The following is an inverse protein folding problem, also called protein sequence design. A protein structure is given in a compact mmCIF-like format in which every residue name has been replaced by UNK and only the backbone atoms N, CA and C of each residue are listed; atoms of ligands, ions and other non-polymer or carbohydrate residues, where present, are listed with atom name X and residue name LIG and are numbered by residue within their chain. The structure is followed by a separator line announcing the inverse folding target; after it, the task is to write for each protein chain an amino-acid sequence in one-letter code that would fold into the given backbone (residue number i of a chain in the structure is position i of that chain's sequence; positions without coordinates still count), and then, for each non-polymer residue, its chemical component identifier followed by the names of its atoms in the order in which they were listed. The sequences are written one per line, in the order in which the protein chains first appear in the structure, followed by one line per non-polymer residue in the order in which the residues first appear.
data_IF_428622300542
#
_entry.id   IF_428622300542
#
_cell.length_a   1.000
_cell.length_b   1.000
_cell.length_c   1.000
_cell.angle_alpha   90.00
_cell.angle_beta   90.00
_cell.angle_gamma   90.00
#
_symmetry.space_group_name_H-M   'P 1'
#
loop_
_entity.id
_entity.type
_entity.pdbx_description
1 polymer ?
#
# COMPACT_ATOMS: atom_id res chain seq x y z
N UNK A 1 10.53 16.19 -15.78
CA UNK A 1 9.27 16.56 -14.51
C UNK A 1 8.32 15.77 -14.59
N UNK A 2 7.95 14.53 -13.54
CA UNK A 2 6.52 14.17 -13.89
C UNK A 2 5.20 15.61 -13.10
N UNK A 3 4.93 16.19 -13.91
CA UNK A 3 3.46 16.74 -13.43
C UNK A 3 2.71 16.64 -12.34
N UNK A 4 2.56 17.19 -11.43
CA UNK A 4 1.59 16.90 -10.54
C UNK A 4 0.21 16.32 -10.54
N UNK A 5 0.15 14.90 -10.49
CA UNK A 5 -1.25 14.26 -10.69
C UNK A 5 -2.45 15.50 -9.46
N UNK A 6 -3.26 15.78 -10.52
CA UNK A 6 -4.31 16.59 -9.51
C UNK A 6 -5.02 15.47 -8.61
N UNK A 7 -4.55 14.92 -7.21
CA UNK A 7 -5.68 13.77 -7.03
C UNK A 7 -6.59 14.32 -6.43
N UNK A 8 -8.00 13.49 -6.63
CA UNK A 8 -9.54 13.63 -6.12
C UNK A 8 -8.96 12.96 -4.78
N UNK A 9 -10.23 13.21 -3.95
CA UNK A 9 -10.02 13.10 -2.18
C UNK A 9 -10.26 11.74 -2.39
N UNK A 10 -11.46 10.92 -3.30
CA UNK A 10 -11.41 9.63 -2.77
C UNK A 10 -10.45 8.99 -3.85
N UNK A 11 -9.60 9.22 -4.72
CA UNK A 11 -7.56 9.01 -4.90
C UNK A 11 -6.83 8.93 -3.98
N UNK A 12 -6.95 9.62 -3.07
CA UNK A 12 -5.86 9.99 -2.28
C UNK A 12 -6.20 9.06 -1.25
N UNK A 13 -7.58 8.86 -0.81
CA UNK A 13 -8.18 8.01 0.24
C UNK A 13 -7.69 6.42 0.14
N UNK A 14 -8.24 6.31 -1.18
CA UNK A 14 -7.83 4.39 -1.49
C UNK A 14 -6.54 4.15 -1.99
N UNK A 15 -5.80 5.44 -2.36
CA UNK A 15 -4.27 4.95 -2.59
C UNK A 15 -3.26 4.96 -1.19
N UNK A 16 -3.93 6.07 0.27
CA UNK A 16 -3.47 5.74 1.67
C UNK A 16 -4.39 4.59 1.84
N UNK A 17 -5.14 4.23 1.66
CA UNK A 17 -5.46 2.22 2.40
C UNK A 17 -4.96 1.76 1.69
N UNK A 18 -4.39 1.39 0.26
CA UNK A 18 -3.43 0.55 -0.10
C UNK A 18 -2.14 0.51 1.07
N UNK A 19 -1.83 1.74 1.39
CA UNK A 19 -0.52 1.93 2.08
C UNK A 19 -0.27 1.45 2.80
N UNK A 20 -1.76 1.89 3.89
CA UNK A 20 -1.95 1.22 5.37
C UNK A 20 -2.13 -0.45 4.72
N UNK A 21 -2.89 -0.72 4.43
CA UNK A 21 -3.12 -2.35 4.14
C UNK A 21 -2.03 -3.09 4.00
N UNK A 22 -1.38 -2.64 3.07
CA UNK A 22 0.25 -3.37 2.75
C UNK A 22 1.39 -3.19 4.35
N UNK A 23 1.12 -2.29 4.79
CA UNK A 23 2.00 -2.11 5.89
C UNK A 23 1.47 -2.75 7.25
N UNK A 24 0.29 -3.50 7.23
CA UNK A 24 -0.50 -3.89 7.98
C UNK A 24 -0.29 -5.84 7.62
N UNK A 25 -0.38 -5.98 6.12
CA UNK A 25 -0.07 -7.28 5.54
C UNK A 25 1.86 -7.47 6.31
N UNK A 26 2.93 -6.44 6.13
CA UNK A 26 4.04 -6.62 6.36
C UNK A 26 4.45 -7.16 7.97
N UNK A 27 3.63 -6.65 8.62
CA UNK A 27 3.41 -6.57 10.32
C UNK A 27 2.94 -8.11 10.51
N UNK A 28 1.54 -8.40 9.57
CA UNK A 28 1.30 -9.85 10.63
C UNK A 28 1.73 -11.18 9.92
N UNK A 29 2.33 -10.95 8.19
CA UNK A 29 2.93 -11.85 8.13
C UNK A 29 4.01 -12.66 8.25
N UNK A 30 4.63 -12.53 9.23
CA UNK A 30 5.50 -13.31 9.89
C UNK A 30 4.80 -14.73 10.78
N UNK A 31 4.39 -13.76 11.61
CA UNK A 31 3.83 -14.26 13.45
C UNK A 31 1.94 -14.70 13.55
N UNK A 32 1.04 -13.57 12.61
CA UNK A 32 0.17 -13.06 12.60
C UNK A 32 -0.28 -12.18 14.12
N UNK A 33 0.75 -11.99 14.43
CA UNK A 33 1.42 -11.06 15.42
C UNK A 33 1.48 -9.27 14.82
N UNK A 34 1.01 -8.09 15.58
CA UNK A 34 1.77 -6.95 15.15
C UNK A 34 2.42 -6.47 16.29
N UNK A 35 3.46 -6.57 16.22
CA UNK A 35 4.38 -5.49 17.99
C UNK A 35 4.50 -4.02 17.69
N UNK A 36 4.35 -3.71 18.69
CA UNK A 36 4.50 -2.44 18.67
C UNK A 36 5.98 -1.38 18.49
N UNK A 37 6.76 -2.38 18.17
CA UNK A 37 7.94 -1.69 17.51
C UNK A 37 7.86 -1.97 15.77
N UNK A 38 6.95 -2.77 15.59
CA UNK A 38 6.68 -2.77 13.91
C UNK A 38 6.05 -1.91 13.70
N UNK A 39 4.62 -1.31 14.36
CA UNK A 39 3.48 -0.58 13.98
C UNK A 39 4.72 0.89 13.96
N UNK A 40 6.02 1.12 15.01
CA UNK A 40 6.10 2.32 15.15
C UNK A 40 7.23 2.65 13.86
N UNK A 41 8.00 1.60 13.22
CA UNK A 41 8.58 1.65 12.22
C UNK A 41 7.71 1.91 11.07
N UNK A 42 6.67 1.30 11.12
CA UNK A 42 5.49 1.38 10.14
C UNK A 42 4.96 3.22 10.22
N UNK A 43 4.39 3.95 11.06
CA UNK A 43 4.68 5.14 11.64
C UNK A 43 5.53 5.94 10.94
N UNK A 44 7.17 5.43 11.43
CA UNK A 44 8.30 6.33 11.15
C UNK A 44 8.31 6.12 9.99
N UNK A 45 8.01 5.46 9.10
CA UNK A 45 8.48 5.34 7.83
C UNK A 45 7.77 5.94 6.78
N UNK A 46 6.65 6.17 6.83
CA UNK A 46 5.04 6.69 5.88
C UNK A 46 5.24 7.96 6.15
N UNK A 47 6.01 8.61 7.72
CA UNK A 47 5.88 10.09 7.95
C UNK A 47 7.25 10.34 7.05
N UNK A 48 8.67 9.76 7.17
CA UNK A 48 9.73 9.72 6.04
C UNK A 48 9.45 9.98 4.63
N UNK A 49 8.20 9.06 4.09
CA UNK A 49 8.09 9.30 2.71
C UNK A 49 7.46 10.63 2.36
N UNK A 50 5.90 11.16 3.03
CA UNK A 50 5.69 12.13 3.46
C UNK A 50 6.80 13.17 2.87
N UNK A 51 8.09 13.55 2.80
CA UNK A 51 9.12 14.35 2.62
C UNK A 51 10.12 13.74 1.68
N UNK A 52 10.11 12.53 1.72
CA UNK A 52 11.37 11.74 0.43
C UNK A 52 11.02 11.01 -0.61
N UNK A 53 9.84 11.27 -0.74
CA UNK A 53 9.03 10.52 -1.86
C UNK A 53 9.13 11.39 -3.15
N UNK A 54 8.74 10.58 -4.55
CA UNK A 54 8.21 11.44 -5.99
C UNK A 54 7.06 12.49 -5.51
N UNK A 55 7.64 13.42 -6.74
CA UNK A 55 6.95 14.79 -6.41
C UNK A 55 5.56 14.18 -6.15
N UNK A 56 4.75 13.40 -7.33
CA UNK A 56 3.50 12.74 -7.32
C UNK A 56 2.90 11.35 -6.22
N UNK A 57 3.75 11.34 -5.82
CA UNK A 57 3.06 10.57 -4.42
C UNK A 57 3.43 11.05 -3.06
N UNK A 58 3.43 12.14 -3.27
CA UNK A 58 4.32 13.40 -2.07
C UNK A 58 3.13 13.55 -1.86
N UNK A 59 1.52 14.15 -2.35
CA UNK A 59 0.15 13.86 -1.93
C UNK A 59 -0.74 13.30 -1.03
N UNK A 60 -0.15 11.79 -1.62
CA UNK A 60 -0.51 10.80 -1.16
C UNK A 60 -0.19 11.26 0.12
N UNK A 61 0.60 10.63 0.37
CA UNK A 61 1.58 10.15 1.99
C UNK A 61 1.35 11.43 3.17
N UNK A 62 1.12 12.55 2.26
CA UNK A 62 0.54 13.69 2.66
C UNK A 62 -0.57 13.74 3.37
N UNK A 63 -1.69 13.28 2.84
CA UNK A 63 -2.88 13.17 3.26
C UNK A 63 -3.07 12.16 3.84
N UNK A 64 -2.21 11.18 4.18
CA UNK A 64 -1.79 9.65 4.88
C UNK A 64 -1.84 10.16 6.20
N UNK A 65 -0.36 10.74 6.52
CA UNK A 65 0.46 11.21 7.57
C UNK A 65 -0.28 11.59 8.67
N UNK A 66 -1.10 12.49 8.43
CA UNK A 66 -1.80 13.01 9.77
C UNK A 66 -3.15 11.41 10.59
N UNK A 67 -3.31 10.87 9.30
CA UNK A 67 -4.74 9.52 10.17
C UNK A 67 -3.68 8.34 9.59
N UNK A 68 -2.55 8.49 9.42
CA UNK A 68 -1.84 6.65 9.43
C UNK A 68 -2.29 6.25 10.53
N UNK A 69 -2.07 6.30 11.74
CA UNK A 69 -2.09 6.01 12.83
C UNK A 69 -3.61 5.22 13.32
N UNK A 70 -4.18 6.13 13.33
CA UNK A 70 -5.81 5.55 13.52
C UNK A 70 -6.07 4.81 12.47
N UNK A 71 -5.75 5.21 11.43
CA UNK A 71 -6.07 3.95 10.16
C UNK A 71 -5.93 2.30 10.30
N UNK A 72 -4.43 2.61 10.66
CA UNK A 72 -3.43 1.30 10.93
C UNK A 72 -4.33 0.45 12.14
N UNK A 73 -4.57 1.37 13.17
CA UNK A 73 -5.43 0.50 14.63
C UNK A 73 -6.64 0.39 13.94
N UNK A 74 -7.68 0.94 13.46
CA UNK A 74 -8.84 0.95 13.05
C UNK A 74 -8.68 -0.19 12.27
N UNK A 75 -7.85 -0.38 11.10
CA UNK A 75 -7.66 -1.64 10.17
C UNK A 75 -7.63 -3.09 10.63
N UNK A 76 -6.27 -3.31 11.37
CA UNK A 76 -5.78 -4.10 12.53
C UNK A 76 -6.94 -5.01 13.31
N UNK A 77 -7.62 -4.13 13.67
CA UNK A 77 -8.53 -4.09 15.18
C UNK A 77 -9.89 -5.06 14.20
N UNK A 78 -9.98 -5.19 12.97
CA UNK A 78 -10.95 -6.12 12.14
C UNK A 78 -10.42 -7.22 11.81
N UNK A 79 -8.97 -7.45 11.96
CA UNK A 79 -8.19 -8.79 11.64
C UNK A 79 -8.67 -10.00 12.52
N UNK A 80 -9.46 -10.84 12.13
CA UNK A 80 -10.06 -11.78 13.42
C UNK A 80 -9.34 -13.49 12.60
N UNK A 81 -9.06 -14.34 13.51
CA UNK A 81 -9.11 -15.41 12.87
C UNK A 81 -7.41 -15.72 12.67
N UNK A 82 -7.33 -17.15 12.03
CA UNK A 82 -6.12 -17.54 11.78
C UNK A 82 -5.16 -16.77 11.05
N UNK A 83 -3.88 -16.70 10.84
CA UNK A 83 -3.00 -16.24 9.88
C UNK A 83 -3.25 -16.06 8.37
N UNK A 84 -3.84 -17.35 8.23
CA UNK A 84 -4.61 -17.41 6.66
C UNK A 84 -5.40 -16.29 6.40
N UNK A 85 -6.79 -16.74 7.11
CA UNK A 85 -7.73 -15.67 6.86
C UNK A 85 -7.42 -14.32 7.28
N UNK A 86 -6.63 -13.96 8.02
CA UNK A 86 -6.28 -12.44 8.29
C UNK A 86 -5.56 -12.02 6.98
N UNK A 87 -4.69 -12.71 6.59
CA UNK A 87 -3.81 -12.62 4.84
C UNK A 87 -4.89 -12.64 3.62
N UNK A 88 -5.71 -13.39 3.54
CA UNK A 88 -7.01 -13.31 3.06
C UNK A 88 -7.86 -12.12 2.84
N UNK A 89 -7.84 -11.18 4.09
CA UNK A 89 -8.95 -10.32 4.71
C UNK A 89 -8.31 -9.29 3.52
N UNK A 90 -7.10 -9.18 4.23
CA UNK A 90 -5.34 -7.85 4.13
C UNK A 90 -5.31 -8.01 1.96
N UNK A 91 -5.33 -9.39 1.69
CA UNK A 91 -5.16 -8.92 0.13
C UNK A 91 -6.38 -8.44 -0.39
N UNK A 92 -7.06 -8.64 -0.05
CA UNK A 92 -8.68 -8.54 -0.11
C UNK A 92 -8.95 -6.76 -0.43
N UNK A 93 -8.40 -6.25 0.71
CA UNK A 93 -8.60 -5.05 1.27
C UNK A 93 -7.32 -4.33 -0.05
N UNK A 94 -6.75 -4.46 -0.26
CA UNK A 94 -5.27 -4.31 -0.89
C UNK A 94 -5.73 -4.14 -2.35
N UNK A 95 -6.91 -5.50 -2.65
CA UNK A 95 -7.26 -5.54 -4.25
C UNK A 95 -8.42 -4.26 -4.40
N UNK A 96 -9.07 -4.02 -3.24
CA UNK A 96 -10.07 -3.40 -3.48
C UNK A 96 -9.87 -1.84 -3.36
N UNK A 97 -8.51 -1.26 -2.44
CA UNK A 97 -8.15 -0.26 -3.19
C UNK A 97 -7.17 0.20 -3.97
N UNK A 98 -6.62 -1.06 -4.74
CA UNK A 98 -5.78 -0.78 -6.02
C UNK A 98 -7.15 -0.84 -7.68
N UNK A 99 -7.79 -0.93 -7.32
CA UNK A 99 -8.80 -0.79 -8.20
C UNK A 99 -9.07 1.05 -8.64
N UNK A 100 -8.91 1.88 -7.80
CA UNK A 100 -8.51 3.09 -8.24
C UNK A 100 -7.69 3.51 -9.06
N UNK A 101 -6.35 2.33 -8.66
CA UNK A 101 -5.23 3.23 -10.23
C UNK A 101 -5.70 2.56 -11.49
N UNK A 102 -7.24 1.76 -11.70
CA UNK A 102 -7.49 1.74 -13.21
C UNK A 102 -8.33 2.86 -13.35
N UNK A 103 -8.51 3.79 -12.11
CA UNK A 103 -8.82 5.24 -13.00
C UNK A 103 -7.66 6.40 -13.08
N UNK A 104 -6.67 6.03 -12.70
CA UNK A 104 -5.66 7.17 -12.64
C UNK A 104 -4.74 6.08 -14.00
N UNK A 105 -3.50 7.05 -14.82
CA UNK A 105 -3.02 6.43 -16.14
C UNK A 105 -1.70 5.08 -15.66
N UNK A 106 -2.09 4.36 -16.68
CA UNK A 106 -0.59 3.18 -16.76
C UNK A 106 0.90 4.07 -16.24
N UNK A 107 1.14 4.62 -16.25
CA UNK A 107 2.69 5.45 -15.89
C UNK A 107 2.30 5.44 -13.93
N UNK A 108 1.11 5.43 -13.54
CA UNK A 108 1.32 5.56 -12.51
C UNK A 108 1.24 4.37 -11.26
N UNK A 109 0.41 4.06 -12.07
CA UNK A 109 -0.18 2.48 -11.46
C UNK A 109 1.48 1.74 -11.08
N UNK A 110 2.33 1.39 -12.58
CA UNK A 110 3.54 0.76 -11.79
C UNK A 110 4.55 1.63 -11.05
N UNK A 111 4.64 3.06 -11.36
CA UNK A 111 5.53 3.35 -10.27
C UNK A 111 5.51 3.65 -8.58
N UNK A 112 3.73 3.64 -8.28
CA UNK A 112 2.87 3.73 -7.44
C UNK A 112 3.33 1.85 -6.66
N UNK A 113 3.43 1.12 -7.85
CA UNK A 113 2.98 -0.25 -7.08
C UNK A 113 4.50 -0.69 -6.76
N UNK A 114 5.39 -0.28 -7.80
CA UNK A 114 7.07 -0.01 -6.91
C UNK A 114 7.18 0.33 -5.93
N UNK A 115 6.57 1.94 -5.45
CA UNK A 115 6.73 2.14 -4.46
C UNK A 115 6.31 1.35 -2.97
N UNK A 116 5.07 1.12 -2.92
CA UNK A 116 4.76 0.16 -2.52
C UNK A 116 5.45 -1.02 -1.79
N UNK A 117 6.00 -1.95 -3.29
CA UNK A 117 6.86 -2.58 -2.61
C UNK A 117 7.99 -2.63 -2.14
N UNK A 118 8.82 -1.03 -2.54
CA UNK A 118 9.71 -0.78 -1.56
C UNK A 118 9.36 -0.48 0.08
N UNK A 119 8.17 0.13 0.07
CA UNK A 119 7.84 0.36 1.66
C UNK A 119 7.74 -1.04 2.26
N UNK A 120 6.99 -2.18 1.38
CA UNK A 120 7.51 -3.30 2.31
C UNK A 120 8.18 -3.75 2.89
N UNK A 121 9.47 -3.79 1.75
CA UNK A 121 11.04 -4.21 2.11
C UNK A 121 11.42 -3.01 2.72
N UNK A 122 11.24 -2.31 2.93
CA UNK A 122 12.21 -1.41 3.97
C UNK A 122 11.79 -1.12 5.33
N UNK A 123 10.32 -1.30 6.12
CA UNK A 123 9.64 -1.44 6.94
C UNK A 123 9.87 -2.77 7.97
N UNK A 124 9.69 -4.45 7.14
CA UNK A 124 9.72 -5.43 7.70
C UNK A 124 10.93 -6.28 7.32
N UNK A 125 11.94 -5.89 6.46
CA UNK A 125 13.24 -6.85 6.08
C UNK A 125 12.40 -8.00 5.47
N UNK A 126 10.93 -8.18 5.07
CA UNK A 126 9.95 -8.98 4.63
C UNK A 126 10.86 -9.56 3.52
N UNK A 127 10.29 -10.73 3.31
CA UNK A 127 10.84 -11.35 1.52
C UNK A 127 10.12 -10.78 0.90
N UNK A 128 10.31 -10.26 0.13
CA UNK A 128 9.33 -9.31 -0.90
C UNK A 128 9.06 -10.13 -2.21
N UNK A 129 9.38 -11.37 -1.98
CA UNK A 129 8.95 -12.43 -3.21
C UNK A 129 6.97 -12.82 -2.98
N UNK A 130 6.85 -12.29 -1.47
CA UNK A 130 5.70 -13.19 -1.53
C UNK A 130 4.45 -12.01 -1.80
N UNK A 131 4.94 -10.64 -1.09
CA UNK A 131 4.43 -9.51 -2.09
C UNK A 131 4.36 -9.32 -3.31
N UNK A 132 5.43 -9.40 -3.68
CA UNK A 132 5.38 -9.02 -5.41
C UNK A 132 4.65 -10.44 -6.11
N UNK A 133 4.38 -11.86 -5.37
CA UNK A 133 3.53 -12.66 -6.23
C UNK A 133 2.01 -12.39 -5.41
N UNK A 134 1.89 -11.73 -4.49
CA UNK A 134 0.52 -11.60 -4.55
C UNK A 134 0.10 -10.10 -5.31
N UNK A 135 0.71 -9.53 -5.04
CA UNK A 135 0.83 -7.87 -6.36
C UNK A 135 0.36 -8.20 -7.48
N UNK A 136 1.41 -9.41 -7.87
CA UNK A 136 1.15 -9.58 -9.23
C UNK A 136 -0.07 -9.46 -10.22
N UNK A 137 -0.87 -10.54 -9.75
CA UNK A 137 -2.32 -10.26 -10.21
C UNK A 137 -3.34 -9.04 -10.16
N UNK A 138 -3.28 -8.04 -9.27
CA UNK A 138 -3.50 -7.66 -9.33
C UNK A 138 -2.46 -6.03 -10.25
N UNK A 139 -1.39 -5.88 -10.48
CA UNK A 139 -0.75 -5.04 -11.09
C UNK A 139 -1.49 -5.67 -12.59
N UNK A 140 -1.40 -6.87 -13.16
CA UNK A 140 -1.93 -7.59 -14.21
C UNK A 140 -2.93 -7.42 -14.95
N UNK A 141 -3.78 -7.30 -13.70
CA UNK A 141 -5.31 -7.23 -14.46
C UNK A 141 -5.30 -5.53 -15.03
N UNK A 142 -4.24 -4.83 -14.28
CA UNK A 142 -4.29 -3.68 -14.20
C UNK A 142 -4.54 -2.81 -15.62
N UNK A 143 -2.67 -3.32 -16.15
CA UNK A 143 -2.12 -3.30 -17.06
C UNK A 143 -2.69 -3.81 -17.98
N UNK A 144 -3.47 -5.37 -18.20
CA UNK A 144 -4.01 -5.44 -19.18
C UNK A 144 -5.21 -4.78 -19.78
N UNK A 145 -5.88 -3.77 -19.29
CA UNK A 145 -7.23 -2.99 -19.14
C UNK A 145 -6.82 -1.55 -19.92
N UNK A 146 -5.48 -1.09 -19.87
CA UNK A 146 -4.85 0.27 -19.91
C UNK A 146 -3.84 -0.50 -21.23
N UNK A 147 -4.12 -1.46 -21.92
CA UNK A 147 -3.28 -1.82 -23.22
C UNK A 147 -1.86 -1.36 -23.69
N UNK A 148 -1.08 -1.69 -22.46
CA UNK A 148 0.58 -2.32 -22.42
C UNK A 148 0.39 -3.70 -22.98
N UNK A 149 0.14 -4.02 -23.99
CA UNK A 149 0.81 -4.99 -24.71
C UNK A 149 2.48 -5.27 -24.63
N UNK A 150 2.94 -6.03 -24.43
CA UNK A 150 3.89 -6.03 -24.50
C UNK A 150 4.41 -6.33 -25.94
#
# INVERSE_FOLDING_TARGET
MVEAYEYTDGELRKCGDAIVWTTIYAAVHNDGVIDESEKAEAIKQTHVRSFSTEAYLMPIYKHLDANFESLFDAYSSTLTGTLEEKEELIQAKISEALEILTQIGPLFTERFSKDIADLYNRVFHADSSLFQIFMLPVLTAHLNKFGKKD
#
